data_IF_342374221542
#
_entry.id   IF_342374221542
#
_cell.length_a   1.000
_cell.length_b   1.000
_cell.length_c   1.000
_cell.angle_alpha   90.00
_cell.angle_beta   90.00
_cell.angle_gamma   90.00
#
_symmetry.space_group_name_H-M   'P 1'
#
loop_
_entity.id
_entity.type
_entity.pdbx_description
1 polymer ?
#
# COMPACT_ATOMS: atom_id res chain seq x y z
N UNK A 1 12.30 -5.79 -1.54
CA UNK A 1 13.30 -4.32 -1.39
C UNK A 1 12.40 -3.48 0.14
N UNK A 2 13.46 -2.95 0.90
CA UNK A 2 13.40 -2.05 1.67
C UNK A 2 13.19 -0.60 1.46
N UNK A 3 12.24 -0.18 1.78
CA UNK A 3 12.05 1.47 1.35
C UNK A 3 11.81 2.51 2.69
N UNK A 4 12.48 3.56 2.94
CA UNK A 4 11.96 4.71 3.47
C UNK A 4 11.55 5.78 3.40
N UNK A 5 10.54 5.62 4.22
CA UNK A 5 9.39 7.24 3.68
C UNK A 5 9.95 8.26 4.17
N UNK A 6 10.06 9.23 3.08
CA UNK A 6 9.92 10.73 3.30
C UNK A 6 8.50 11.00 3.59
N UNK A 7 7.81 10.67 3.36
CA UNK A 7 5.82 10.62 3.42
C UNK A 7 5.49 9.68 3.33
N UNK A 8 3.95 9.35 4.12
CA UNK A 8 3.21 7.83 3.99
C UNK A 8 2.03 8.88 4.11
N UNK A 9 1.01 8.72 2.86
CA UNK A 9 -0.39 9.62 2.88
C UNK A 9 -1.14 8.42 2.94
N UNK A 10 -1.85 8.74 3.81
CA UNK A 10 -2.96 7.82 3.16
C UNK A 10 -4.85 8.46 3.17
N UNK A 11 -5.78 8.06 2.09
CA UNK A 11 -7.12 8.99 2.14
C UNK A 11 -7.91 7.57 2.22
N UNK A 12 -8.37 7.26 2.61
CA UNK A 12 -9.80 5.68 2.72
C UNK A 12 -10.61 6.28 1.77
N UNK A 13 -10.80 7.60 1.18
CA UNK A 13 -12.08 8.05 0.18
C UNK A 13 -11.37 8.72 -0.46
N UNK A 14 -11.22 9.08 -1.47
CA UNK A 14 -10.83 10.18 -1.98
C UNK A 14 -11.51 10.85 -2.84
N UNK A 15 -12.63 11.69 -2.56
CA UNK A 15 -13.69 12.32 -3.03
C UNK A 15 -13.79 12.73 -4.81
N UNK A 16 -12.14 13.27 -5.14
CA UNK A 16 -11.70 13.67 -5.79
C UNK A 16 -11.58 12.66 -7.23
N UNK A 17 -11.62 11.59 -6.58
CA UNK A 17 -10.93 10.56 -7.81
C UNK A 17 -11.85 9.17 -7.49
N UNK A 18 -13.43 9.29 -7.43
CA UNK A 18 -14.51 8.15 -7.69
C UNK A 18 -14.34 7.74 -6.22
N UNK A 19 -13.92 7.81 -5.10
CA UNK A 19 -14.18 7.36 -3.94
C UNK A 19 -13.14 6.55 -3.70
N UNK A 20 -12.12 6.46 -4.59
CA UNK A 20 -10.67 5.62 -4.34
C UNK A 20 -10.25 5.50 -3.26
N UNK A 21 -9.75 4.45 -2.13
CA UNK A 21 -8.60 4.47 -1.50
C UNK A 21 -7.22 4.38 -2.01
N UNK A 22 -6.38 5.07 -1.41
CA UNK A 22 -5.56 5.30 -1.49
C UNK A 22 -4.15 5.71 -0.25
N UNK A 23 -3.12 4.58 -0.49
CA UNK A 23 -2.02 4.25 0.09
C UNK A 23 -0.58 4.98 -0.70
N UNK A 24 -0.25 5.98 -0.62
CA UNK A 24 0.90 6.55 -1.22
C UNK A 24 2.22 6.60 -0.45
N UNK A 25 3.27 6.24 -0.64
CA UNK A 25 4.56 6.16 0.05
C UNK A 25 5.68 6.98 -0.94
N UNK A 26 5.97 8.14 -0.44
CA UNK A 26 7.04 8.72 -1.09
C UNK A 26 8.34 8.59 -0.49
N UNK A 27 8.99 7.79 -0.84
CA UNK A 27 10.54 7.31 -0.46
C UNK A 27 11.80 8.04 -0.17
N UNK A 28 12.68 8.46 0.65
CA UNK A 28 13.70 9.49 0.51
C UNK A 28 14.45 9.69 -0.30
N UNK A 29 14.58 8.48 -1.71
CA UNK A 29 15.41 8.52 -2.52
C UNK A 29 14.40 8.85 -3.84
N UNK A 30 12.85 9.17 -3.76
CA UNK A 30 12.40 9.77 -4.91
C UNK A 30 11.62 8.56 -5.38
N UNK A 31 11.51 7.60 -4.97
CA UNK A 31 10.89 6.32 -5.34
C UNK A 31 9.60 6.55 -4.82
N UNK A 32 8.52 6.32 -5.80
CA UNK A 32 7.09 6.24 -5.24
C UNK A 32 6.77 4.63 -5.33
N UNK A 33 5.79 4.20 -4.35
CA UNK A 33 5.17 2.94 -3.62
C UNK A 33 3.70 3.29 -3.46
N UNK A 34 2.68 2.96 -4.12
CA UNK A 34 1.11 2.73 -3.94
C UNK A 34 0.77 1.58 -3.88
N UNK A 35 -0.27 2.08 -2.72
CA UNK A 35 -1.35 0.88 -3.23
C UNK A 35 -2.81 1.80 -3.28
N UNK A 36 -3.41 1.54 -4.16
CA UNK A 36 -4.70 2.16 -5.13
C UNK A 36 -5.91 0.67 -5.03
N UNK A 37 -7.46 1.16 -4.61
CA UNK A 37 -8.31 0.81 -4.85
C UNK A 37 -9.56 1.22 -5.05
N UNK A 38 -10.39 0.93 -6.43
CA UNK A 38 -11.41 1.95 -6.52
C UNK A 38 -12.59 1.17 -6.18
N UNK A 39 -13.90 1.55 -5.22
CA UNK A 39 -14.74 0.46 -4.55
C UNK A 39 -15.53 -0.73 -5.54
N UNK A 40 -15.56 -0.19 -6.49
CA UNK A 40 -15.92 -1.47 -7.57
C UNK A 40 -15.33 -2.59 -7.90
N UNK A 41 -13.85 -2.11 -7.51
CA UNK A 41 -12.93 -3.16 -7.93
C UNK A 41 -12.53 -4.58 -6.93
N UNK A 42 -12.35 -5.73 -8.00
CA UNK A 42 -12.21 -6.87 -6.94
C UNK A 42 -10.43 -6.88 -6.97
N UNK A 43 -9.67 -5.95 -7.38
CA UNK A 43 -7.79 -5.89 -7.61
C UNK A 43 -7.88 -4.54 -7.06
N UNK A 44 -6.10 -4.94 -6.85
CA UNK A 44 -5.60 -3.48 -5.94
C UNK A 44 -4.78 -3.75 -6.73
N UNK A 45 -4.09 -2.20 -7.57
CA UNK A 45 -3.42 -1.93 -7.88
C UNK A 45 -2.22 -1.47 -7.07
N UNK A 46 -1.04 -1.92 -7.39
CA UNK A 46 0.46 -1.62 -7.01
C UNK A 46 1.09 -1.15 -7.92
N UNK A 47 1.54 0.07 -7.35
CA UNK A 47 2.57 1.15 -8.50
C UNK A 47 4.00 1.15 -7.83
N UNK A 48 4.99 0.88 -8.51
CA UNK A 48 6.51 0.70 -7.69
C UNK A 48 7.25 1.99 -8.87
N UNK A 49 8.04 2.66 -8.19
CA UNK A 49 8.30 4.10 -8.79
C UNK A 49 7.15 4.71 -9.90
N UNK A 50 7.68 5.47 -10.94
CA UNK A 50 6.72 6.05 -11.79
C UNK A 50 5.96 5.48 -13.05
N UNK A 51 6.74 4.30 -13.53
CA UNK A 51 6.67 3.64 -14.64
C UNK A 51 6.07 2.25 -14.26
N UNK A 52 5.71 1.66 -13.32
CA UNK A 52 5.28 0.41 -12.85
C UNK A 52 4.05 0.44 -12.33
N UNK A 53 3.17 -0.36 -12.90
CA UNK A 53 1.97 -0.57 -12.26
C UNK A 53 1.48 -2.09 -12.81
N UNK A 54 0.71 -2.71 -11.88
CA UNK A 54 0.54 -3.77 -11.96
C UNK A 54 -1.08 -4.22 -10.80
N UNK A 55 -2.29 -4.28 -11.49
CA UNK A 55 -3.81 -5.05 -10.45
C UNK A 55 -2.87 -6.27 -10.57
N UNK A 56 -3.45 -7.04 -8.89
CA UNK A 56 -3.07 -7.96 -8.52
C UNK A 56 -4.87 -8.09 -7.30
N UNK A 57 -4.79 -9.87 -7.81
CA UNK A 57 -6.14 -10.03 -7.03
C UNK A 57 -5.73 -10.77 -5.48
N UNK A 58 -4.17 -11.15 -5.48
CA UNK A 58 -4.40 -11.04 -4.06
C UNK A 58 -2.59 -10.70 -3.44
N UNK A 59 -2.93 -10.23 -2.04
CA UNK A 59 -1.72 -9.83 -1.61
C UNK A 59 -1.67 -9.64 0.01
N UNK A 60 -0.29 -9.58 0.66
CA UNK A 60 -0.76 -9.85 2.31
C UNK A 60 0.39 -8.49 2.57
N UNK A 61 -0.32 -7.83 3.77
CA UNK A 61 -0.05 -6.49 4.36
C UNK A 61 -0.19 -7.03 5.39
N UNK A 62 0.96 -6.47 6.30
CA UNK A 62 1.38 -6.42 7.73
C UNK A 62 1.73 -4.88 8.20
N UNK A 63 0.85 -4.23 9.12
CA UNK A 63 1.26 -3.33 8.98
C UNK A 63 1.14 -2.70 11.01
N UNK A 64 1.91 -1.86 11.21
CA UNK A 64 2.42 -1.83 12.78
C UNK A 64 3.01 0.04 12.36
N UNK A 65 3.24 -0.03 14.16
CA UNK A 65 3.81 1.76 14.14
C UNK A 65 4.53 2.53 13.55
N UNK A 66 6.04 1.35 13.08
CA UNK A 66 6.75 1.93 12.29
C UNK A 66 7.09 1.26 11.05
N UNK A 67 6.48 0.05 10.52
CA UNK A 67 6.48 -1.08 9.60
C UNK A 67 5.44 -0.54 8.70
N UNK A 68 5.17 -0.92 7.64
CA UNK A 68 4.33 -1.90 6.77
C UNK A 68 5.23 -2.60 5.73
N UNK A 69 4.65 -4.21 5.75
CA UNK A 69 5.04 -5.35 4.85
C UNK A 69 4.12 -5.47 3.67
N UNK A 70 4.45 -5.54 2.21
CA UNK A 70 3.75 -5.66 1.44
C UNK A 70 4.31 -6.86 0.70
N UNK A 71 3.69 -7.84 0.68
CA UNK A 71 3.81 -9.09 0.17
C UNK A 71 3.35 -9.78 -1.37
N UNK A 72 3.50 -10.26 -2.25
CA UNK A 72 2.60 -10.10 -3.57
C UNK A 72 3.46 -11.48 -3.77
N UNK A 73 2.72 -12.49 -5.09
CA UNK A 73 2.78 -13.34 -5.52
C UNK A 73 4.26 -13.62 -6.35
N UNK A 74 4.72 -14.51 -6.95
CA UNK A 74 5.75 -14.93 -7.43
C UNK A 74 5.58 -14.45 -8.96
N UNK A 75 4.85 -14.75 -9.65
CA UNK A 75 4.07 -14.24 -10.46
C UNK A 75 4.15 -12.58 -10.78
N UNK A 76 3.39 -11.87 -9.72
CA UNK A 76 2.90 -10.37 -10.05
C UNK A 76 4.36 -9.80 -9.60
N UNK A 77 5.35 -10.44 -8.96
CA UNK A 77 6.42 -9.95 -8.83
C UNK A 77 7.49 -9.76 -9.97
N UNK A 78 7.05 -10.79 -10.72
CA UNK A 78 8.13 -10.71 -12.27
C UNK A 78 7.52 -10.05 -13.55
N UNK A 79 6.06 -9.38 -12.89
CA UNK A 79 5.85 -7.87 -13.65
C UNK A 79 5.88 -6.79 -13.78
N UNK A 80 6.14 -6.61 -12.26
CA UNK A 80 6.83 -5.62 -11.34
C UNK A 80 8.27 -5.28 -12.04
N UNK A 81 8.86 -5.13 -10.23
CA UNK A 81 10.39 -5.20 -10.48
C UNK A 81 10.96 -6.43 -9.72
N UNK A 82 10.56 -7.84 -9.98
CA UNK A 82 10.84 -8.99 -9.22
C UNK A 82 11.53 -9.18 -7.80
N UNK A 83 10.36 -8.16 -7.30
CA UNK A 83 10.69 -7.86 -5.29
C UNK A 83 9.35 -8.52 -5.33
N UNK A 84 9.16 -10.06 -4.12
CA UNK A 84 8.23 -10.14 -3.63
C UNK A 84 7.84 -9.86 -2.34
N UNK A 85 8.16 -8.91 -1.73
CA UNK A 85 8.16 -7.93 -0.56
C UNK A 85 8.35 -6.41 -0.61
N UNK A 86 8.07 -5.90 -0.40
CA UNK A 86 8.19 -4.52 0.06
C UNK A 86 8.08 -3.95 1.19
N UNK A 87 9.08 -4.11 2.27
CA UNK A 87 8.99 -3.38 3.35
C UNK A 87 9.23 -1.89 3.49
N UNK A 88 8.18 -0.91 3.90
CA UNK A 88 8.10 0.22 4.14
C UNK A 88 8.42 0.46 5.45
N UNK A 89 9.81 1.37 5.66
CA UNK A 89 9.87 2.00 6.98
C UNK A 89 9.13 3.66 7.18
N UNK A 90 8.08 3.86 7.92
CA UNK A 90 7.85 5.18 7.78
C UNK A 90 7.90 5.52 9.13
N UNK A 91 7.66 6.69 9.46
CA UNK A 91 7.89 7.64 10.86
C UNK A 91 6.43 8.09 11.02
N UNK A 92 5.26 7.49 10.21
CA UNK A 92 3.64 8.53 10.48
C UNK A 92 3.62 8.44 11.97
N UNK A 93 2.87 9.57 12.04
CA UNK A 93 2.64 10.52 13.36
C UNK A 93 1.45 9.57 14.05
N UNK A 94 1.60 9.32 15.28
CA UNK A 94 0.60 8.69 16.27
C UNK A 94 -1.01 8.91 16.10
N UNK A 95 -1.07 9.80 16.00
CA UNK A 95 -2.32 10.30 15.25
C UNK A 95 -2.99 9.66 13.95
N UNK A 96 -2.26 9.74 13.00
CA UNK A 96 -2.31 9.68 11.91
C UNK A 96 -2.29 7.47 11.67
N UNK A 97 -2.14 7.17 12.81
CA UNK A 97 -1.59 5.49 12.65
C UNK A 97 -2.90 4.85 11.78
N UNK A 98 -4.04 5.76 12.48
CA UNK A 98 -5.49 5.11 12.49
C UNK A 98 -6.24 5.15 11.07
N UNK A 99 -5.78 6.14 10.31
CA UNK A 99 -6.44 6.43 8.80
C UNK A 99 -5.83 5.55 8.22
N UNK A 100 -4.18 5.23 8.46
CA UNK A 100 -3.37 4.43 7.57
C UNK A 100 -4.01 3.11 7.61
N UNK A 101 -4.25 2.57 8.97
CA UNK A 101 -5.26 1.49 9.18
C UNK A 101 -6.44 1.24 9.30
N UNK A 102 -7.38 2.50 8.18
CA UNK A 102 -8.44 2.37 7.92
C UNK A 102 -8.78 2.20 6.55
N UNK A 103 -7.45 3.15 5.87
CA UNK A 103 -7.20 2.96 4.73
C UNK A 103 -6.76 1.43 4.22
N UNK A 104 -5.77 0.68 4.70
CA UNK A 104 -5.37 -0.66 4.29
C UNK A 104 -6.83 -1.49 4.56
N UNK A 105 -7.29 -1.74 5.17
CA UNK A 105 -8.62 -2.33 5.69
C UNK A 105 -9.70 -1.68 4.04
N UNK A 106 -9.76 -0.76 3.85
CA UNK A 106 -10.93 -0.53 2.64
C UNK A 106 -10.07 -1.41 1.18
N UNK A 107 -8.68 -0.72 1.23
CA UNK A 107 -7.86 -1.19 -0.63
C UNK A 107 -7.71 -3.00 -0.16
N UNK A 108 -7.82 -3.31 1.24
CA UNK A 108 -7.48 -4.94 1.23
C UNK A 108 -9.12 -5.82 1.03
N UNK A 109 -10.05 -5.01 1.03
CA UNK A 109 -11.26 -5.88 1.66
C UNK A 109 -11.59 -6.59 0.37
N UNK A 110 -11.26 -8.21 0.96
CA UNK A 110 -12.38 -9.00 0.25
C UNK A 110 -11.38 -9.07 -0.99
N UNK A 111 -9.76 -8.82 -1.16
CA UNK A 111 -8.55 -8.70 -2.02
C UNK A 111 -7.55 -9.84 -1.34
N UNK A 112 -7.26 -9.19 -0.27
CA UNK A 112 -5.99 -9.66 0.27
C UNK A 112 -6.00 -9.76 1.89
N UNK A 113 -4.50 -10.33 2.49
CA UNK A 113 -4.93 -10.50 3.98
C UNK A 113 -4.04 -9.15 4.59
N UNK A 114 -5.27 -8.85 5.68
CA UNK A 114 -4.29 -7.76 6.34
C UNK A 114 -4.12 -8.28 7.86
N UNK A 115 -3.15 -7.79 8.24
CA UNK A 115 -2.70 -7.61 9.66
C UNK A 115 -2.12 -6.57 10.22
N UNK A 116 -2.75 -6.00 11.40
CA UNK A 116 -2.24 -4.79 12.14
C UNK A 116 -1.88 -5.01 13.55
N UNK A 117 -0.48 -4.43 13.93
CA UNK A 117 -0.72 -4.28 15.55
C UNK A 117 -1.50 -3.09 15.94
N UNK A 118 -1.81 -2.34 15.42
CA UNK A 118 -2.59 -0.95 15.40
C UNK A 118 -4.02 -1.54 15.44
N UNK A 119 -4.59 -0.94 16.97
CA UNK A 119 -6.02 -1.58 17.58
C UNK A 119 -7.05 -0.20 17.26
#
# INVERSE_FOLDING_TARGET
MQIKTASLIANPCDDEYDDMALLCCHAENGMLFSLTRFPDENEVEITVSDDKSLNVSSLKVTFSAKRLLVEIDAQDAKQLDGHHQYEILHATDAGELQDVHQTLQIILENVGEYTSTIS
#
